data_IF_957896672707
#
_entry.id   IF_957896672707
#
_cell.length_a   1.000
_cell.length_b   1.000
_cell.length_c   1.000
_cell.angle_alpha   90.00
_cell.angle_beta   90.00
_cell.angle_gamma   90.00
#
_symmetry.space_group_name_H-M   'P 1'
#
loop_
_entity.id
_entity.type
_entity.pdbx_description
1 polymer ?
#
# COMPACT_ATOMS: atom_id res chain seq x y z
N UNK A 1 -6.61 -2.81 28.98
CA UNK A 1 -5.50 -2.97 30.15
C UNK A 1 -4.49 -3.62 30.20
N UNK A 2 -3.14 -3.75 29.92
CA UNK A 2 -2.37 -4.83 30.09
C UNK A 2 -2.19 -5.53 31.53
N UNK A 3 -2.51 -6.70 30.75
CA UNK A 3 -2.80 -7.62 32.03
C UNK A 3 -1.27 -8.37 32.54
N UNK A 4 -0.93 -8.82 31.46
CA UNK A 4 0.25 -9.59 31.39
C UNK A 4 2.05 -9.32 30.46
N UNK A 5 3.10 -9.15 30.91
CA UNK A 5 4.28 -9.14 30.51
C UNK A 5 5.26 -9.74 30.64
N UNK A 6 5.67 -10.73 29.35
CA UNK A 6 6.78 -11.81 29.09
C UNK A 6 7.75 -11.75 28.63
N UNK A 7 8.96 -11.86 29.35
CA UNK A 7 10.32 -11.09 28.34
C UNK A 7 11.00 -12.51 28.22
N UNK A 8 11.61 -12.78 27.14
CA UNK A 8 12.96 -13.68 27.21
C UNK A 8 14.27 -13.51 26.52
N UNK A 9 15.14 -13.73 26.91
CA UNK A 9 16.28 -13.29 26.20
C UNK A 9 16.77 -12.22 25.83
N UNK A 10 16.09 -10.54 26.34
CA UNK A 10 16.35 -9.38 26.15
C UNK A 10 17.44 -8.96 26.93
N UNK A 11 17.93 -8.14 26.37
CA UNK A 11 19.23 -7.40 26.65
C UNK A 11 19.49 -8.32 28.39
N UNK A 12 19.50 -7.83 29.55
CA UNK A 12 20.22 -8.32 30.57
C UNK A 12 19.21 -9.56 31.08
N UNK A 13 18.00 -9.47 30.85
CA UNK A 13 17.07 -10.70 31.23
C UNK A 13 17.01 -11.52 30.41
N UNK A 14 16.86 -12.33 31.21
CA UNK A 14 16.75 -14.02 31.23
C UNK A 14 15.45 -14.40 30.56
N UNK A 15 14.37 -14.20 31.76
CA UNK A 15 13.10 -14.63 31.69
C UNK A 15 12.79 -13.82 32.50
N UNK A 16 11.49 -13.33 32.09
CA UNK A 16 10.82 -12.72 33.56
C UNK A 16 9.19 -12.47 32.77
N UNK A 17 8.20 -12.55 33.93
CA UNK A 17 7.47 -12.12 33.49
C UNK A 17 6.03 -11.53 34.72
N UNK A 18 5.75 -10.34 34.31
CA UNK A 18 5.01 -9.67 34.97
C UNK A 18 3.52 -9.47 35.25
N UNK A 19 2.97 -9.30 36.01
CA UNK A 19 1.37 -9.63 35.79
C UNK A 19 1.13 -8.63 36.62
N UNK A 20 0.26 -7.48 36.00
CA UNK A 20 0.14 -6.54 36.14
C UNK A 20 -1.55 -6.09 36.88
N UNK A 21 -1.62 -5.68 37.76
CA UNK A 21 -3.37 -5.28 38.59
C UNK A 21 -3.65 -3.97 38.18
N UNK A 22 -4.93 -3.64 38.40
CA UNK A 22 -5.66 -2.28 37.94
C UNK A 22 -5.12 -0.98 39.34
N UNK A 23 -5.13 -0.15 38.27
CA UNK A 23 -4.64 1.14 38.84
C UNK A 23 -3.17 2.07 38.80
N UNK A 24 -2.52 2.11 39.67
CA UNK A 24 -1.41 2.46 39.65
C UNK A 24 -0.04 2.03 40.46
N UNK A 25 0.29 1.62 39.21
CA UNK A 25 1.86 0.17 39.49
C UNK A 25 3.21 0.89 39.50
N UNK A 26 4.15 1.22 40.27
CA UNK A 26 4.91 1.39 40.39
C UNK A 26 6.15 0.24 40.60
N UNK A 27 7.34 0.51 39.42
CA UNK A 27 7.97 -0.60 39.53
C UNK A 27 9.69 0.04 39.50
N UNK A 28 10.02 0.17 41.04
CA UNK A 28 11.61 0.01 41.66
C UNK A 28 12.39 -0.68 41.50
N UNK A 29 13.63 -0.44 41.39
CA UNK A 29 14.86 -1.10 41.43
C UNK A 29 16.31 -0.36 41.39
N UNK A 30 17.31 -1.06 42.00
CA UNK A 30 18.73 -0.46 42.06
C UNK A 30 19.24 0.48 41.62
N UNK A 31 19.51 -0.23 40.23
CA UNK A 31 20.58 0.79 39.07
C UNK A 31 20.05 1.21 37.68
N UNK A 32 18.01 0.79 37.93
CA UNK A 32 17.76 1.84 36.73
C UNK A 32 17.44 0.97 35.56
N UNK A 33 18.64 0.15 34.93
CA UNK A 33 18.72 -0.78 34.45
C UNK A 33 17.71 -1.55 33.87
N UNK A 34 16.96 -2.38 34.90
CA UNK A 34 16.02 -3.47 34.79
C UNK A 34 14.56 -2.55 34.19
N UNK A 35 14.17 -0.86 34.85
CA UNK A 35 13.32 -0.48 34.05
C UNK A 35 13.16 0.03 32.97
N UNK A 36 15.06 0.08 32.48
CA UNK A 36 15.13 0.50 31.24
C UNK A 36 14.29 -0.21 30.21
N UNK A 37 14.91 -1.84 30.34
CA UNK A 37 14.62 -3.22 29.68
C UNK A 37 13.36 -3.26 29.93
N UNK A 38 12.39 -3.05 30.72
CA UNK A 38 11.06 -3.35 30.69
C UNK A 38 10.50 -2.18 29.31
N UNK A 39 11.24 -1.31 29.62
CA UNK A 39 10.75 0.40 28.95
C UNK A 39 10.95 -0.32 27.68
N UNK A 40 11.72 -1.12 27.08
CA UNK A 40 12.45 -1.31 25.94
C UNK A 40 11.58 -2.31 25.17
N UNK A 41 11.00 -3.22 26.20
CA UNK A 41 10.62 -4.61 25.64
C UNK A 41 9.21 -4.05 25.49
N UNK A 42 8.30 -2.93 26.11
CA UNK A 42 7.03 -2.75 25.96
C UNK A 42 7.75 -1.82 24.59
N UNK A 43 8.16 -1.03 24.13
CA UNK A 43 8.42 0.06 23.02
C UNK A 43 8.56 -0.99 21.90
N UNK A 44 9.04 -2.75 22.16
CA UNK A 44 9.35 -3.13 20.86
C UNK A 44 7.81 -4.07 20.83
N UNK A 45 7.26 -3.93 21.97
CA UNK A 45 5.84 -5.11 21.90
C UNK A 45 4.74 -4.15 21.17
N UNK A 46 5.06 -3.01 21.16
CA UNK A 46 4.60 -1.83 20.55
C UNK A 46 5.01 -1.55 18.87
N UNK A 47 5.77 -2.47 18.40
CA UNK A 47 5.95 -1.73 17.32
C UNK A 47 7.19 -1.21 16.63
N UNK A 48 8.05 -0.79 17.77
CA UNK A 48 9.23 0.03 17.65
C UNK A 48 10.48 -1.01 17.49
N UNK A 49 11.62 -0.35 16.92
CA UNK A 49 12.62 -0.63 15.79
C UNK A 49 13.67 -1.36 17.12
N UNK A 50 13.73 -2.59 16.99
CA UNK A 50 15.26 -3.12 17.66
C UNK A 50 16.58 -2.55 17.43
N UNK A 51 17.14 -2.17 18.82
CA UNK A 51 18.80 -1.73 18.66
C UNK A 51 19.41 -3.03 18.46
N UNK A 52 20.88 -2.47 17.78
CA UNK A 52 22.24 -3.15 18.16
C UNK A 52 22.13 -4.17 19.43
N UNK A 53 22.21 -5.15 19.07
CA UNK A 53 22.73 -5.90 20.78
C UNK A 53 20.92 -6.44 21.53
N UNK A 54 19.99 -5.73 21.08
CA UNK A 54 18.67 -6.23 21.82
C UNK A 54 18.60 -7.70 22.16
N UNK A 55 19.03 -8.49 21.48
CA UNK A 55 19.12 -9.91 22.18
C UNK A 55 20.39 -10.54 22.14
N UNK A 56 20.11 -11.11 23.96
CA UNK A 56 20.93 -11.32 25.16
C UNK A 56 22.00 -11.81 24.71
N UNK A 57 23.30 -11.68 24.95
CA UNK A 57 24.80 -12.35 24.53
C UNK A 57 24.30 -13.88 24.65
N UNK A 58 24.67 -14.82 23.88
CA UNK A 58 24.46 -15.85 24.18
C UNK A 58 22.95 -16.54 23.61
N UNK A 59 22.45 -15.95 23.30
CA UNK A 59 21.27 -16.27 22.72
C UNK A 59 20.76 -16.24 21.12
N UNK A 60 20.05 -17.04 20.61
CA UNK A 60 19.70 -17.23 18.79
C UNK A 60 18.58 -16.07 18.79
N UNK A 61 17.72 -15.88 19.85
CA UNK A 61 16.41 -14.96 19.50
C UNK A 61 15.92 -14.24 21.20
N UNK A 62 15.32 -12.90 21.00
CA UNK A 62 14.55 -12.80 22.03
C UNK A 62 12.84 -12.25 21.78
N UNK A 63 12.40 -12.45 22.42
CA UNK A 63 10.71 -12.73 23.00
C UNK A 63 10.26 -12.12 23.64
N UNK A 64 8.93 -10.89 23.27
CA UNK A 64 8.73 -10.11 24.53
C UNK A 64 6.95 -10.46 23.98
N UNK A 65 6.24 -10.84 24.89
CA UNK A 65 4.46 -11.26 24.68
C UNK A 65 4.20 -10.10 25.63
N UNK A 66 2.99 -10.09 25.38
CA UNK A 66 2.35 -8.90 26.25
C UNK A 66 0.75 -9.59 25.90
N UNK A 67 -0.31 -9.41 27.04
CA UNK A 67 -1.76 -9.84 26.80
C UNK A 67 -2.17 -8.55 27.58
N UNK A 68 -3.43 -8.59 26.81
CA UNK A 68 -4.31 -7.32 26.91
C UNK A 68 -5.32 -7.14 26.72
N UNK A 69 -6.35 -6.63 27.67
CA UNK A 69 -7.44 -6.92 28.10
C UNK A 69 -8.02 -5.97 26.85
N UNK A 70 -9.36 -6.39 26.36
CA UNK A 70 -9.77 -5.70 24.54
C UNK A 70 -10.50 -5.28 24.91
N UNK A 71 -10.70 -3.43 24.66
CA UNK A 71 -11.76 -2.65 24.95
C UNK A 71 -12.98 -2.89 24.19
N UNK A 72 -14.28 -2.75 24.23
CA UNK A 72 -15.09 -2.55 23.89
C UNK A 72 -14.94 -1.96 22.18
N UNK A 73 -15.87 -2.71 21.19
CA UNK A 73 -15.34 -1.42 20.22
C UNK A 73 -14.19 -0.85 19.39
N UNK A 74 -12.67 -1.60 20.10
CA UNK A 74 -11.35 -1.34 19.32
C UNK A 74 -11.77 -2.05 17.37
N UNK A 75 -12.33 -3.20 17.11
CA UNK A 75 -12.19 -3.24 16.30
C UNK A 75 -13.36 -2.64 15.12
N UNK A 76 -14.02 -1.70 15.96
CA UNK A 76 -15.43 -1.49 15.01
C UNK A 76 -14.50 -0.19 13.57
N UNK A 77 -13.13 0.34 14.13
CA UNK A 77 -12.68 0.75 12.95
C UNK A 77 -11.96 0.04 11.80
N UNK A 78 -12.63 0.69 10.64
CA UNK A 78 -12.28 -0.39 9.31
C UNK A 78 -10.83 -0.56 9.20
N UNK A 79 -9.81 0.40 9.86
CA UNK A 79 -8.31 -0.17 10.04
C UNK A 79 -8.15 -0.92 10.54
N UNK A 80 -8.66 -1.92 10.95
CA UNK A 80 -8.35 -3.05 11.86
C UNK A 80 -9.39 -4.09 11.26
N UNK A 81 -9.89 -4.52 10.08
CA UNK A 81 -10.85 -5.10 9.52
C UNK A 81 -9.87 -6.24 9.52
N UNK A 82 -8.94 -6.81 8.94
CA UNK A 82 -7.78 -8.05 9.02
C UNK A 82 -7.64 -8.26 10.06
N UNK A 83 -7.02 -7.25 11.04
CA UNK A 83 -6.58 -7.88 12.26
C UNK A 83 -7.89 -8.52 13.44
N UNK A 84 -9.14 -8.01 12.74
CA UNK A 84 -10.16 -8.18 13.65
C UNK A 84 -10.63 -10.00 13.38
N UNK A 85 -10.17 -10.57 12.05
CA UNK A 85 -10.11 -12.18 11.71
C UNK A 85 -9.02 -12.78 12.52
N UNK A 86 -7.86 -12.38 12.79
CA UNK A 86 -6.86 -13.11 13.56
C UNK A 86 -7.68 -12.92 15.60
N UNK A 87 -8.87 -12.32 15.67
CA UNK A 87 -9.11 -12.18 17.18
C UNK A 87 -10.35 -13.28 17.21
N UNK A 88 -10.60 -14.60 18.65
CA UNK A 88 -11.94 -14.85 18.49
C UNK A 88 -13.01 -14.28 18.69
N UNK A 89 -13.99 -14.46 18.44
CA UNK A 89 -15.79 -14.08 18.66
C UNK A 89 -15.55 -14.17 20.16
N UNK A 90 -16.05 -12.89 20.83
CA UNK A 90 -16.44 -12.97 22.33
C UNK A 90 -14.85 -12.76 22.85
N UNK A 91 -13.62 -13.01 22.21
CA UNK A 91 -12.25 -13.03 23.14
C UNK A 91 -12.55 -11.10 23.85
N UNK A 92 -12.29 -11.66 25.16
CA UNK A 92 -11.99 -10.79 26.60
C UNK A 92 -10.39 -10.39 26.19
N UNK A 93 -9.72 -10.62 25.90
CA UNK A 93 -8.40 -10.37 25.82
C UNK A 93 -7.56 -10.80 24.39
N UNK A 94 -6.14 -10.01 24.31
CA UNK A 94 -5.57 -9.71 22.65
C UNK A 94 -4.23 -10.14 23.28
N UNK A 95 -3.35 -11.09 22.53
CA UNK A 95 -1.95 -11.50 22.54
C UNK A 95 -1.27 -10.38 21.86
N UNK A 96 0.10 -10.03 22.03
CA UNK A 96 0.79 -9.44 21.03
C UNK A 96 2.27 -10.06 21.37
N UNK A 97 2.52 -10.32 20.10
CA UNK A 97 4.02 -10.88 20.37
C UNK A 97 4.78 -10.55 19.33
N UNK A 98 5.85 -10.36 19.74
CA UNK A 98 7.52 -9.48 19.14
C UNK A 98 8.49 -10.60 19.26
N UNK A 99 9.36 -11.26 18.29
CA UNK A 99 10.33 -11.89 18.26
C UNK A 99 11.41 -11.23 17.58
N UNK A 100 12.82 -11.11 18.00
CA UNK A 100 13.99 -10.49 17.05
C UNK A 100 14.99 -11.81 17.39
N UNK A 101 15.95 -12.04 16.30
CA UNK A 101 16.60 -13.01 16.33
C UNK A 101 18.39 -12.18 16.07
N UNK A 102 18.81 -13.00 16.89
CA UNK A 102 20.35 -12.64 16.49
C UNK A 102 21.08 -11.85 15.63
N UNK A 103 20.48 -12.43 14.32
CA UNK A 103 20.50 -11.51 12.88
C UNK A 103 20.20 -10.29 12.86
N UNK A 104 19.70 -9.71 13.52
CA UNK A 104 18.47 -8.82 13.10
C UNK A 104 16.90 -9.15 12.47
N UNK A 105 16.53 -10.00 12.20
CA UNK A 105 15.23 -10.70 11.25
C UNK A 105 14.17 -10.56 12.62
N UNK A 106 13.06 -9.67 12.22
CA UNK A 106 12.10 -9.47 12.98
C UNK A 106 11.00 -10.05 12.93
N UNK A 107 10.00 -10.87 13.78
CA UNK A 107 8.76 -11.36 13.58
C UNK A 107 7.72 -10.58 14.72
N UNK A 108 6.54 -10.51 13.60
CA UNK A 108 5.52 -10.03 14.91
C UNK A 108 4.15 -10.54 14.63
N UNK A 109 3.17 -11.35 15.91
CA UNK A 109 2.37 -11.84 16.10
C UNK A 109 1.18 -11.13 16.69
N UNK A 110 -0.19 -11.43 16.43
CA UNK A 110 -1.16 -11.27 17.14
C UNK A 110 -2.19 -12.56 17.25
N UNK A 111 -2.50 -12.58 18.31
CA UNK A 111 -3.38 -14.33 18.57
C UNK A 111 -2.57 -15.10 18.13
N UNK A 112 -0.89 -14.99 18.31
CA UNK A 112 -0.56 -16.22 17.90
C UNK A 112 -0.07 -16.46 16.23
N UNK A 113 -1.06 -15.50 15.82
CA UNK A 113 -0.75 -15.42 13.91
C UNK A 113 0.21 -14.66 13.59
N UNK A 114 0.96 -14.62 12.34
CA UNK A 114 1.76 -13.40 12.12
C UNK A 114 1.24 -12.52 11.61
N UNK A 115 1.89 -11.32 12.05
CA UNK A 115 1.35 -10.00 11.64
C UNK A 115 2.64 -9.18 11.37
N UNK A 116 2.15 -7.79 11.12
CA UNK A 116 3.35 -7.18 10.83
C UNK A 116 3.45 -5.79 11.80
N UNK A 117 5.21 -5.28 11.69
CA UNK A 117 5.21 -3.93 12.72
C UNK A 117 4.43 -2.93 13.05
N UNK A 118 3.71 -2.89 11.97
CA UNK A 118 2.92 -1.76 11.53
C UNK A 118 1.54 -2.24 12.33
N UNK A 119 1.15 -3.50 12.30
CA UNK A 119 -0.10 -4.06 13.05
C UNK A 119 0.13 -3.52 14.27
N UNK A 120 1.40 -4.06 14.72
CA UNK A 120 1.74 -3.96 16.14
C UNK A 120 1.66 -2.45 16.95
N UNK A 121 1.72 -1.71 16.11
CA UNK A 121 2.16 -0.16 16.31
C UNK A 121 0.52 0.31 16.00
N UNK A 122 -0.36 0.08 15.16
CA UNK A 122 -1.59 0.33 15.33
C UNK A 122 -2.37 -0.23 16.84
N UNK A 123 -2.61 -1.57 17.18
CA UNK A 123 -3.36 -2.16 18.46
C UNK A 123 -2.63 -1.89 19.19
N UNK A 124 -1.13 -1.29 19.47
CA UNK A 124 -0.24 -0.81 20.49
C UNK A 124 -1.06 0.53 20.85
N UNK A 125 -0.66 0.95 19.72
CA UNK A 125 -1.47 2.69 19.61
C UNK A 125 -2.70 2.85 20.77
N UNK A 126 -3.44 1.88 20.26
CA UNK A 126 -4.76 2.07 20.62
C UNK A 126 -5.26 1.50 22.38
N UNK A 127 -4.40 0.39 22.59
CA UNK A 127 -4.51 -0.39 23.38
C UNK A 127 -3.76 0.67 24.62
N UNK A 128 -2.45 1.15 24.66
CA UNK A 128 -1.08 1.69 25.38
C UNK A 128 -1.10 3.06 25.02
N UNK A 129 -1.02 4.16 26.34
CA UNK A 129 -0.32 5.27 25.63
C UNK A 129 1.31 4.84 26.57
N UNK A 130 2.12 4.58 26.02
CA UNK A 130 3.59 4.51 26.03
C UNK A 130 4.47 6.05 26.52
N UNK A 131 4.56 6.49 27.85
CA UNK A 131 5.54 7.66 27.73
C UNK A 131 6.71 7.64 28.74
N UNK A 132 7.90 8.11 27.43
CA UNK A 132 9.39 7.33 27.65
C UNK A 132 10.16 8.09 27.20
N UNK A 133 11.76 8.25 27.48
CA UNK A 133 12.57 9.00 26.90
C UNK A 133 12.40 9.16 25.27
N UNK A 134 12.23 8.21 24.64
CA UNK A 134 12.40 9.15 23.47
C UNK A 134 11.00 9.17 22.55
N UNK A 135 9.94 8.71 23.60
CA UNK A 135 8.58 8.73 22.58
C UNK A 135 7.20 9.73 23.28
N UNK A 136 7.12 10.54 22.89
CA UNK A 136 6.28 12.07 22.48
C UNK A 136 5.79 11.62 21.40
N UNK A 137 4.36 10.60 21.55
CA UNK A 137 3.89 10.07 19.86
C UNK A 137 2.30 10.56 19.92
N UNK A 138 1.85 11.16 20.73
CA UNK A 138 0.25 11.23 20.75
C UNK A 138 0.44 12.48 20.89
N UNK A 139 1.02 13.30 22.01
CA UNK A 139 0.07 14.99 22.18
C UNK A 139 0.92 15.83 21.57
N UNK A 140 2.26 14.84 20.99
CA UNK A 140 2.98 16.54 19.95
C UNK A 140 2.28 16.02 18.73
N UNK A 141 1.51 15.18 18.17
CA UNK A 141 0.89 14.50 16.45
C UNK A 141 -0.32 15.81 16.43
N UNK A 142 -0.02 16.24 15.42
CA UNK A 142 -1.18 17.18 15.07
C UNK A 142 -2.46 16.69 14.91
N UNK A 143 -2.86 15.94 14.60
CA UNK A 143 -4.12 15.25 14.50
C UNK A 143 -4.63 14.98 16.02
N UNK A 144 -3.77 14.59 16.50
CA UNK A 144 -4.25 14.02 18.32
C UNK A 144 -4.29 15.65 18.75
N UNK A 145 -3.85 16.18 18.57
CA UNK A 145 -4.12 17.61 19.24
C UNK A 145 -4.91 18.18 19.16
N UNK A 146 -5.49 18.05 17.16
CA UNK A 146 -6.85 18.90 16.88
C UNK A 146 -7.58 17.93 17.85
N UNK A 147 -7.93 16.35 17.86
CA UNK A 147 -8.78 15.22 18.35
C UNK A 147 -9.21 16.13 20.03
N UNK A 148 -8.06 16.29 20.84
CA UNK A 148 -8.07 17.31 22.14
C UNK A 148 -8.73 18.71 22.01
N UNK A 149 -8.82 19.22 21.07
CA UNK A 149 -9.18 20.70 21.17
C UNK A 149 -10.72 20.42 20.65
N UNK A 150 -10.76 19.60 19.75
CA UNK A 150 -12.18 19.60 18.91
C UNK A 150 -12.91 18.57 20.22
N UNK A 151 -12.87 17.87 20.87
CA UNK A 151 -13.76 17.30 22.67
C UNK A 151 -13.89 18.34 23.09
N UNK A 152 -12.70 19.55 23.50
CA UNK A 152 -12.91 20.67 24.19
C UNK A 152 -13.74 21.70 23.48
N UNK A 153 -13.91 21.33 22.65
CA UNK A 153 -15.30 22.82 22.00
C UNK A 153 -16.46 22.08 22.56
N UNK A 154 -16.60 21.31 23.01
CA UNK A 154 -17.78 20.26 23.66
C UNK A 154 -18.86 20.02 22.16
N UNK A 155 -19.87 19.29 22.51
CA UNK A 155 -20.94 18.23 21.64
C UNK A 155 -21.32 19.08 20.39
N UNK A 156 -21.71 20.38 20.64
CA UNK A 156 -22.45 21.61 19.39
C UNK A 156 -21.14 20.78 18.17
N UNK A 157 -19.95 21.24 18.55
CA UNK A 157 -19.04 21.35 17.78
C UNK A 157 -18.50 20.11 17.14
N UNK A 158 -18.44 18.88 17.97
CA UNK A 158 -18.56 17.40 17.35
C UNK A 158 -19.63 17.17 16.67
N UNK A 159 -21.09 17.41 16.86
CA UNK A 159 -21.56 17.02 15.87
C UNK A 159 -21.51 18.35 14.41
N UNK A 160 -21.10 19.33 14.47
CA UNK A 160 -20.66 20.23 13.06
C UNK A 160 -19.44 19.43 12.40
N UNK A 161 -18.65 18.74 13.56
CA UNK A 161 -17.30 18.22 12.78
C UNK A 161 -17.80 16.75 11.99
N UNK A 162 -18.63 16.74 12.21
CA UNK A 162 -19.13 14.78 11.52
C UNK A 162 -20.03 15.17 10.65
N UNK A 163 -20.81 16.69 10.85
CA UNK A 163 -21.53 16.67 9.59
C UNK A 163 -20.36 16.95 8.53
N UNK A 164 -19.20 17.81 8.95
CA UNK A 164 -17.89 18.46 8.02
C UNK A 164 -17.29 17.58 7.08
N UNK A 165 -16.89 16.09 7.73
CA UNK A 165 -16.25 15.21 7.56
C UNK A 165 -17.01 14.34 6.31
N UNK A 166 -18.64 14.47 6.60
CA UNK A 166 -19.70 13.75 5.77
C UNK A 166 -19.94 14.54 4.27
N UNK A 167 -19.83 16.13 4.73
CA UNK A 167 -19.73 17.22 3.13
C UNK A 167 -18.43 16.85 2.76
N UNK A 168 -17.12 16.58 3.04
CA UNK A 168 -16.09 16.77 3.06
C UNK A 168 -15.83 15.77 1.59
N UNK A 169 -15.75 14.80 2.50
CA UNK A 169 -16.10 13.07 1.61
C UNK A 169 -17.10 12.95 0.76
N UNK A 170 -18.31 13.62 0.52
CA UNK A 170 -18.58 13.77 -0.59
C UNK A 170 -18.25 15.33 -1.82
N UNK A 171 -17.95 15.73 -1.55
CA UNK A 171 -16.80 16.93 -2.30
C UNK A 171 -15.74 16.43 -2.97
N UNK A 172 -15.11 15.42 -2.16
CA UNK A 172 -14.04 14.77 -2.92
C UNK A 172 -14.04 13.70 -3.71
N UNK A 173 -15.14 12.55 -3.40
CA UNK A 173 -15.67 11.93 -4.56
C UNK A 173 -16.22 12.75 -6.21
N UNK A 174 -17.28 13.97 -5.46
CA UNK A 174 -17.56 14.60 -6.84
C UNK A 174 -16.28 15.47 -7.69
N UNK A 175 -15.37 15.19 -7.28
CA UNK A 175 -14.08 15.98 -7.27
C UNK A 175 -13.16 15.05 -8.49
N UNK A 176 -13.23 13.90 -7.80
CA UNK A 176 -12.80 12.79 -8.42
C UNK A 176 -13.62 12.29 -9.61
N UNK A 177 -14.96 12.10 -9.64
CA UNK A 177 -15.77 11.89 -10.66
C UNK A 177 -16.04 12.93 -11.95
N UNK A 178 -15.39 14.42 -11.61
CA UNK A 178 -14.99 15.33 -12.64
C UNK A 178 -14.01 15.26 -13.30
N UNK A 179 -13.17 15.15 -12.35
CA UNK A 179 -11.85 14.53 -13.14
C UNK A 179 -11.45 13.32 -13.80
N UNK A 180 -11.90 12.34 -13.68
CA UNK A 180 -12.38 11.22 -15.07
C UNK A 180 -13.52 11.48 -16.28
N UNK A 181 -14.42 12.22 -15.80
CA UNK A 181 -15.17 12.97 -17.15
C UNK A 181 -14.33 13.89 -18.06
N UNK A 182 -13.50 15.12 -17.07
CA UNK A 182 -12.64 15.50 -17.92
C UNK A 182 -12.05 14.73 -18.36
N UNK A 183 -10.98 13.85 -18.33
CA UNK A 183 -10.12 12.78 -18.77
C UNK A 183 -10.55 12.32 -20.11
N UNK A 184 -11.77 12.01 -19.89
CA UNK A 184 -12.57 11.20 -20.86
C UNK A 184 -13.23 12.37 -22.34
N UNK A 185 -13.73 13.05 -21.66
CA UNK A 185 -14.11 14.23 -22.71
C UNK A 185 -12.81 14.48 -23.70
N UNK A 186 -11.60 14.76 -23.18
CA UNK A 186 -10.30 14.95 -24.18
C UNK A 186 -9.93 14.14 -24.79
N UNK A 187 -10.25 12.84 -24.75
CA UNK A 187 -9.80 11.57 -25.05
C UNK A 187 -11.00 11.34 -26.52
N UNK A 188 -12.07 11.55 -26.28
CA UNK A 188 -12.94 11.62 -27.11
C UNK A 188 -13.10 13.09 -28.30
N UNK A 189 -12.72 14.05 -28.00
CA UNK A 189 -12.70 15.35 -28.74
C UNK A 189 -11.22 14.97 -29.63
N UNK A 190 -10.23 14.10 -28.99
CA UNK A 190 -8.60 13.87 -29.95
C UNK A 190 -9.01 12.62 -31.25
N UNK A 191 -10.12 11.86 -30.62
CA UNK A 191 -10.49 10.43 -31.37
C UNK A 191 -11.64 11.02 -32.98
N UNK A 192 -12.15 11.99 -31.87
CA UNK A 192 -13.23 12.57 -33.34
C UNK A 192 -12.77 13.27 -34.39
N UNK A 193 -11.43 14.30 -34.00
CA UNK A 193 -10.81 15.04 -34.71
C UNK A 193 -9.86 14.09 -36.04
N UNK A 194 -9.23 12.56 -35.11
CA UNK A 194 -8.95 11.85 -36.13
C UNK A 194 -9.61 11.18 -37.02
N UNK A 195 -10.75 10.77 -36.29
CA UNK A 195 -12.04 10.10 -37.31
C UNK A 195 -12.11 10.94 -38.59
N UNK A 196 -12.35 12.23 -38.38
CA UNK A 196 -12.98 13.46 -39.13
C UNK A 196 -11.56 13.71 -40.01
N UNK A 197 -11.01 13.26 -40.12
CA UNK A 197 -9.62 13.64 -40.56
C UNK A 197 -9.40 12.42 -41.98
N UNK A 198 -9.52 10.95 -41.01
CA UNK A 198 -9.35 9.87 -41.59
C UNK A 198 -10.33 9.79 -42.92
N UNK A 199 -11.70 10.04 -42.18
CA UNK A 199 -12.90 9.83 -43.56
C UNK A 199 -12.99 10.89 -44.50
N UNK A 200 -12.43 12.22 -44.36
CA UNK A 200 -11.92 13.17 -45.10
C UNK A 200 -11.07 12.84 -46.22
N UNK A 201 -9.70 12.17 -45.95
CA UNK A 201 -8.60 11.62 -46.71
C UNK A 201 -9.23 10.84 -47.74
N UNK A 202 -10.39 9.66 -47.20
CA UNK A 202 -11.02 8.23 -47.90
C UNK A 202 -12.37 9.45 -48.68
N UNK A 203 -12.74 10.53 -48.44
CA UNK A 203 -14.07 10.80 -49.22
C UNK A 203 -12.91 11.61 -50.59
N UNK A 204 -11.70 12.49 -50.34
CA UNK A 204 -11.26 12.87 -51.47
C UNK A 204 -10.46 12.22 -52.08
N UNK A 205 -10.05 11.31 -51.37
CA UNK A 205 -9.22 10.21 -52.88
C UNK A 205 -10.11 9.22 -53.70
N UNK A 206 -11.65 8.98 -52.91
CA UNK A 206 -12.73 8.56 -53.58
C UNK A 206 -12.44 7.01 -54.07
N UNK A 207 -11.91 6.49 -53.81
CA UNK A 207 -11.63 5.04 -53.97
C UNK A 207 -12.83 3.89 -54.56
N UNK A 208 -13.07 3.60 -55.73
CA UNK A 208 -13.85 2.85 -56.30
C UNK A 208 -13.00 1.21 -56.20
N UNK A 209 -14.01 0.66 -56.81
CA UNK A 209 -13.94 -0.88 -56.94
C UNK A 209 -13.72 -1.04 -58.19
N UNK A 210 -14.34 -0.57 -58.89
CA UNK A 210 -14.18 -0.48 -60.27
C UNK A 210 -12.77 0.42 -60.83
N UNK A 211 -12.47 1.38 -60.60
CA UNK A 211 -11.01 2.41 -60.77
C UNK A 211 -9.87 0.97 -60.57
N UNK A 212 -9.87 1.05 -58.87
CA UNK A 212 -9.13 -0.35 -58.80
C UNK A 212 -9.15 -1.77 -59.87
N UNK A 213 -10.14 -2.00 -60.10
CA UNK A 213 -10.18 -3.04 -61.20
C UNK A 213 -9.70 -2.73 -62.53
N UNK A 214 -9.79 -1.02 -62.85
CA UNK A 214 -9.22 -0.92 -64.46
C UNK A 214 -7.67 -0.66 -64.17
N UNK A 215 -7.42 -0.07 -63.10
CA UNK A 215 -5.77 0.09 -62.64
C UNK A 215 -4.86 -1.19 -62.88
N UNK A 216 -5.84 -2.35 -62.11
CA UNK A 216 -4.87 -3.70 -61.82
C UNK A 216 -4.49 -4.18 -63.33
N UNK A 217 -5.91 -3.76 -64.58
CA UNK A 217 -5.85 -4.81 -65.84
C UNK A 217 -4.53 -4.11 -66.72
N UNK A 218 -4.54 -2.80 -66.47
CA UNK A 218 -3.93 -1.74 -67.33
C UNK A 218 -2.53 -2.10 -66.40
N UNK A 219 -2.16 -2.01 -65.37
CA UNK A 219 -1.13 -2.36 -64.60
C UNK A 219 -0.41 -3.82 -65.62
N UNK A 220 -1.11 -4.99 -65.87
CA UNK A 220 -0.86 -6.21 -66.19
C UNK A 220 -0.52 -6.37 -67.21
N UNK A 221 -1.31 -5.74 -68.13
CA UNK A 221 -1.49 -5.33 -69.74
C UNK A 221 0.13 -4.78 -69.70
N UNK A 222 0.23 -3.19 -69.06
CA UNK A 222 1.70 -3.34 -69.31
C UNK A 222 2.82 -3.79 -68.87
N UNK A 223 2.80 -5.00 -67.94
CA UNK A 223 3.81 -5.82 -67.41
C UNK A 223 4.02 -6.66 -68.89
N UNK A 224 3.37 -7.15 -69.37
CA UNK A 224 3.10 -8.01 -70.45
C UNK A 224 3.86 -7.31 -71.46
N UNK A 225 3.39 -6.12 -71.69
CA UNK A 225 4.23 -5.66 -72.88
C UNK A 225 5.73 -4.98 -72.77
N UNK A 226 6.06 -5.41 -71.45
CA UNK A 226 7.61 -4.89 -71.06
C UNK A 226 7.99 -6.29 -71.51
N UNK A 227 7.23 -7.30 -70.90
CA UNK A 227 8.09 -8.51 -70.89
C UNK A 227 8.06 -9.01 -72.25
N UNK A 228 6.96 -8.92 -73.23
CA UNK A 228 7.28 -9.38 -74.58
C UNK A 228 8.35 -8.30 -75.29
N UNK A 229 8.40 -7.28 -75.09
CA UNK A 229 9.30 -6.82 -75.56
C UNK A 229 11.17 -6.94 -75.09
N UNK A 230 11.07 -7.37 -73.52
CA UNK A 230 12.27 -8.26 -73.15
C UNK A 230 12.52 -9.25 -74.22
N UNK A 231 11.26 -10.36 -74.24
CA UNK A 231 11.46 -11.52 -75.07
C UNK A 231 12.05 -11.12 -76.21
N UNK A 232 11.82 -10.04 -77.19
CA UNK A 232 11.97 -9.49 -78.97
C UNK A 232 12.97 -9.01 -78.78
N UNK A 233 13.77 -8.37 -77.89
CA UNK A 233 14.85 -7.82 -77.58
C UNK A 233 15.92 -9.34 -76.98
N UNK A 234 15.81 -10.03 -76.51
CA UNK A 234 16.42 -11.61 -76.31
C UNK A 234 16.23 -12.40 -77.71
N UNK A 235 15.46 -12.45 -78.55
CA UNK A 235 15.02 -13.01 -79.35
C UNK A 235 15.96 -12.56 -80.62
N UNK A 236 16.33 -10.78 -80.78
CA UNK A 236 17.02 -9.42 -81.99
C UNK A 236 18.53 -10.23 -81.25
N UNK A 237 18.85 -10.04 -80.23
CA UNK A 237 20.12 -10.16 -79.63
C UNK A 237 20.88 -11.68 -79.99
N UNK A 238 19.63 -13.13 -80.00
CA UNK A 238 19.93 -14.37 -80.34
C UNK A 238 20.10 -14.81 -81.67
N UNK A 239 18.89 -13.43 -82.48
CA UNK A 239 19.49 -14.06 -83.86
C UNK A 239 20.49 -13.39 -84.33
N UNK A 240 20.66 -11.92 -84.28
CA UNK A 240 22.09 -11.32 -84.89
C UNK A 240 22.72 -11.25 -83.46
N UNK A 241 23.69 -12.02 -82.83
CA UNK A 241 24.43 -12.16 -82.28
C UNK A 241 25.68 -10.91 -82.47
N UNK A 242 26.10 -10.14 -81.87
CA UNK A 242 27.30 -8.74 -82.26
C UNK A 242 28.20 -9.11 -82.01
N UNK A 243 28.51 -10.43 -83.18
CA UNK A 243 30.02 -11.15 -83.15
C UNK A 243 30.10 -11.91 -84.01
N UNK A 244 29.61 -11.31 -85.57
CA UNK A 244 30.82 -11.92 -86.61
C UNK A 244 30.97 -10.65 -87.89
#
# INVERSE_FOLDING_TARGET
MLLELRVENLLLIRRTELRLGPGLQVITGETGAGKTVLAGALDLLLGGKPRAGTVRPGAEEAWVEGVFELPAGLFDSPELADLRQRVPEGAEEVVLGRRVSAGGRTSAFVQGRSATAADLRELGGRLVSFLGQHEHRRLTVAAAQLEVLDAFCGATHLELRAAYVLAHERARDCRRELEELRGRAGARERDLDLLVFEIGEIEELGPTSEEHAALTAERDRLRHLEALLAAAGGAGEALAPDSG
#
